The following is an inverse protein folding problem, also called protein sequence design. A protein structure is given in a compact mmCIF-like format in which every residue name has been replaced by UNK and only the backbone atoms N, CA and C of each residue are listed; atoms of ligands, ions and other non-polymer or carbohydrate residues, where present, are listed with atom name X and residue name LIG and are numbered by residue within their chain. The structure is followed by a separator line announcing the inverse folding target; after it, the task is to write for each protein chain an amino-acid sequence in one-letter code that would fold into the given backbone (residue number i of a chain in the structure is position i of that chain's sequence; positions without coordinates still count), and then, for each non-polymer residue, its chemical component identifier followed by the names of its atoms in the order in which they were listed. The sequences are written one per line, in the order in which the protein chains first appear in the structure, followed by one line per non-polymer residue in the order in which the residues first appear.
data_IF_303577508661
#
_entry.id   IF_303577508661
#
_cell.length_a   1.000
_cell.length_b   1.000
_cell.length_c   1.000
_cell.angle_alpha   90.00
_cell.angle_beta   90.00
_cell.angle_gamma   90.00
#
_symmetry.space_group_name_H-M   'P 1'
#
loop_
_entity.id
_entity.type
_entity.pdbx_description
1 polymer ?
#
# COMPACT_ATOMS: atom_id res chain seq x y z
N UNK A 1 -11.68 10.32 15.88
CA UNK A 1 -10.59 10.59 15.54
C UNK A 1 -9.24 8.73 14.96
N UNK A 2 -9.69 8.21 16.22
CA UNK A 2 -8.96 7.41 16.90
C UNK A 2 -9.08 6.00 15.52
N UNK A 3 -10.54 5.96 15.57
CA UNK A 3 -10.72 4.69 14.37
C UNK A 3 -10.73 5.24 12.79
N UNK A 4 -10.59 6.59 12.85
CA UNK A 4 -10.11 6.76 11.39
C UNK A 4 -8.86 6.49 10.62
N UNK A 5 -7.84 6.21 12.23
CA UNK A 5 -6.12 5.82 11.93
C UNK A 5 -6.08 3.97 12.16
N UNK A 6 -7.56 3.13 11.60
CA UNK A 6 -7.66 1.88 11.69
C UNK A 6 -8.16 1.68 10.04
N UNK A 7 -7.59 0.82 10.05
CA UNK A 7 -7.37 -0.13 8.82
C UNK A 7 -7.78 -1.73 9.16
N UNK A 8 -9.29 -2.38 8.77
CA UNK A 8 -9.80 -3.30 9.23
C UNK A 8 -9.70 -4.60 8.14
N UNK A 9 -9.62 -5.71 8.54
CA UNK A 9 -10.02 -7.02 7.43
C UNK A 9 -11.43 -7.36 7.56
N UNK A 10 -11.70 -7.08 6.04
CA UNK A 10 -13.43 -7.19 6.15
C UNK A 10 -13.61 -8.55 6.39
N UNK A 11 -13.40 -9.47 6.73
CA UNK A 11 -13.95 -11.20 7.45
C UNK A 11 -13.98 -10.73 8.83
N UNK A 12 -13.42 -9.56 9.56
CA UNK A 12 -13.32 -9.14 10.87
C UNK A 12 -14.23 -8.23 11.34
N UNK A 13 -14.60 -7.16 10.58
CA UNK A 13 -15.46 -6.21 10.75
C UNK A 13 -17.16 -6.40 10.29
N UNK A 14 -18.11 -5.49 10.35
CA UNK A 14 -19.58 -5.80 10.09
C UNK A 14 -19.55 -4.30 9.90
N UNK A 15 -20.66 -3.83 8.77
CA UNK A 15 -20.89 -2.73 8.96
C UNK A 15 -21.24 -1.71 9.50
N UNK A 16 -22.18 -2.74 11.17
CA UNK A 16 -22.27 -1.86 12.11
C UNK A 16 -21.14 -1.48 13.08
N UNK A 17 -20.05 -2.25 12.71
CA UNK A 17 -18.59 -1.86 13.87
C UNK A 17 -18.24 -0.75 12.93
N UNK A 18 -17.96 -0.40 11.57
CA UNK A 18 -17.54 0.46 11.02
C UNK A 18 -18.16 2.03 10.94
N UNK A 19 -19.77 1.86 11.55
CA UNK A 19 -20.68 2.55 12.14
C UNK A 19 -19.97 3.39 13.54
N UNK A 20 -19.96 2.01 14.48
CA UNK A 20 -19.57 2.32 15.97
C UNK A 20 -18.64 2.85 16.17
N UNK A 21 -17.32 2.34 15.47
CA UNK A 21 -15.93 3.13 15.95
C UNK A 21 -15.49 4.02 14.79
N UNK A 22 -16.46 4.19 14.20
CA UNK A 22 -15.96 5.38 13.24
C UNK A 22 -14.24 5.08 12.10
N UNK A 23 -14.64 3.41 11.85
CA UNK A 23 -13.49 3.14 11.14
C UNK A 23 -13.13 3.66 9.66
N UNK A 24 -11.80 4.15 9.57
CA UNK A 24 -11.87 4.71 8.34
C UNK A 24 -11.29 3.75 7.50
N UNK A 25 -10.97 2.55 7.53
CA UNK A 25 -10.89 2.00 6.02
C UNK A 25 -11.25 0.22 5.97
N UNK A 26 -11.09 -0.18 5.11
CA UNK A 26 -11.08 -1.48 5.49
C UNK A 26 -9.69 -2.50 4.39
N UNK A 27 -9.64 -3.10 4.20
CA UNK A 27 -9.00 -4.56 3.22
C UNK A 27 -9.83 -5.84 3.25
N UNK A 28 -9.43 -6.30 1.97
CA UNK A 28 -9.09 -7.67 2.10
C UNK A 28 -8.23 -8.43 1.46
N UNK A 29 -7.51 -8.80 2.73
CA UNK A 29 -6.46 -9.69 2.61
C UNK A 29 -7.03 -10.83 1.66
N UNK A 30 -5.56 -11.41 1.17
CA UNK A 30 -5.48 -12.96 0.17
C UNK A 30 -6.26 -13.35 -0.21
N UNK A 31 -6.98 -14.08 1.33
CA UNK A 31 -8.17 -14.93 1.35
C UNK A 31 -9.40 -14.71 1.67
N UNK A 32 -9.82 -12.99 1.77
CA UNK A 32 -11.35 -12.89 2.00
C UNK A 32 -11.84 -12.17 1.02
N UNK A 33 -13.32 -12.73 1.00
CA UNK A 33 -14.04 -12.15 -0.04
C UNK A 33 -15.75 -12.03 -0.08
N UNK A 34 -16.20 -11.34 -0.48
CA UNK A 34 -17.42 -10.78 -0.07
C UNK A 34 -18.51 -12.14 0.58
N UNK A 35 -18.32 -13.56 -0.41
CA UNK A 35 -19.15 -14.42 -0.13
C UNK A 35 -18.15 -15.70 -0.56
N UNK A 36 -16.94 -15.37 -0.34
CA UNK A 36 -16.08 -16.08 -0.76
C UNK A 36 -15.35 -16.25 -2.30
N UNK A 37 -14.16 -17.03 -2.39
CA UNK A 37 -13.49 -16.68 -4.05
C UNK A 37 -14.06 -16.73 -5.00
N UNK A 38 -15.30 -17.01 -5.08
CA UNK A 38 -16.07 -17.48 -6.67
C UNK A 38 -16.76 -16.19 -6.72
N UNK A 39 -17.24 -15.27 -5.58
CA UNK A 39 -17.81 -13.65 -5.22
C UNK A 39 -17.69 -13.28 -6.68
N UNK A 40 -18.83 -12.89 -7.20
CA UNK A 40 -18.94 -11.90 -8.50
C UNK A 40 -18.88 -10.36 -8.19
N UNK A 41 -18.70 -9.86 -9.08
CA UNK A 41 -18.53 -8.20 -9.13
C UNK A 41 -19.40 -7.63 -7.96
N UNK A 42 -20.73 -8.32 -8.81
CA UNK A 42 -22.02 -7.63 -7.60
C UNK A 42 -21.59 -7.70 -6.56
N UNK A 43 -20.81 -8.57 -5.85
CA UNK A 43 -21.09 -9.00 -4.45
C UNK A 43 -19.87 -8.09 -3.73
N UNK A 44 -18.86 -7.70 -4.62
CA UNK A 44 -17.55 -6.66 -3.62
C UNK A 44 -18.30 -5.31 -3.92
N UNK A 45 -19.55 -5.36 -5.05
CA UNK A 45 -19.91 -3.66 -4.81
C UNK A 45 -21.30 -3.42 -3.68
N UNK A 46 -22.17 -4.53 -3.95
CA UNK A 46 -22.92 -4.43 -2.44
C UNK A 46 -22.01 -4.38 -1.42
N UNK A 47 -21.47 -5.02 -1.24
CA UNK A 47 -20.40 -4.62 0.26
C UNK A 47 -19.57 -3.32 0.19
N UNK A 48 -18.64 -2.98 -0.50
CA UNK A 48 -19.13 -1.61 -0.60
C UNK A 48 -19.96 -0.05 -0.49
N UNK A 49 -20.61 -0.78 -0.76
CA UNK A 49 -22.06 -0.04 -0.71
C UNK A 49 -22.54 0.43 0.73
N UNK A 50 -22.83 -0.55 1.60
CA UNK A 50 -23.26 -0.99 2.56
C UNK A 50 -22.05 -0.74 3.87
N UNK A 51 -20.63 -0.72 3.05
CA UNK A 51 -19.53 0.17 3.96
C UNK A 51 -19.32 1.26 3.83
N UNK A 52 -19.87 1.91 2.65
CA UNK A 52 -20.27 3.56 2.59
C UNK A 52 -21.46 4.27 3.23
N UNK A 53 -22.60 3.28 3.02
CA UNK A 53 -23.47 3.79 4.01
C UNK A 53 -23.47 3.72 5.11
N UNK A 54 -22.55 2.67 6.16
CA UNK A 54 -22.55 2.46 7.20
C UNK A 54 -20.99 3.90 7.89
N UNK A 55 -20.78 3.88 7.30
CA UNK A 55 -19.42 5.38 7.41
C UNK A 55 -20.30 6.28 6.99
N UNK A 56 -20.72 6.59 6.42
CA UNK A 56 -21.55 8.49 6.30
C UNK A 56 -22.52 8.60 6.90
N UNK A 57 -23.54 7.32 7.90
CA UNK A 57 -24.10 7.23 8.41
C UNK A 57 -23.72 8.09 10.06
N UNK A 58 -24.45 9.47 10.10
CA UNK A 58 -24.33 10.44 11.13
C UNK A 58 -25.07 10.59 12.43
N UNK A 59 -25.79 9.31 11.97
CA UNK A 59 -26.97 9.25 13.33
C UNK A 59 -25.76 8.59 14.76
N UNK A 60 -26.33 9.27 15.77
CA UNK A 60 -25.78 8.69 16.92
C UNK A 60 -24.16 9.53 17.42
N UNK A 61 -23.77 10.43 16.15
CA UNK A 61 -22.88 11.30 16.52
C UNK A 61 -21.80 10.52 15.53
N UNK A 62 -21.73 9.70 15.01
CA UNK A 62 -20.95 9.33 13.69
C UNK A 62 -20.08 10.40 13.31
N UNK A 63 -18.88 10.06 12.62
CA UNK A 63 -18.00 11.20 11.82
C UNK A 63 -18.30 11.67 10.25
N UNK A 64 -19.18 10.70 9.84
CA UNK A 64 -20.08 11.00 8.36
C UNK A 64 -18.92 11.21 7.15
N UNK A 65 -17.39 10.27 7.12
CA UNK A 65 -16.63 10.29 6.51
C UNK A 65 -16.60 9.12 5.92
N UNK A 66 -16.30 9.09 4.32
CA UNK A 66 -16.65 7.64 3.99
C UNK A 66 -15.48 7.23 3.48
N UNK A 67 -15.51 5.54 4.26
CA UNK A 67 -14.35 4.46 4.24
C UNK A 67 -13.77 4.43 3.29
N UNK A 68 -12.54 4.24 3.25
CA UNK A 68 -12.01 3.64 2.22
C UNK A 68 -11.55 2.22 2.24
N UNK A 69 -11.84 1.68 0.66
CA UNK A 69 -11.17 -0.05 0.44
C UNK A 69 -10.02 0.06 -0.06
N UNK A 70 -8.69 -1.22 1.03
CA UNK A 70 -7.52 -1.10 0.01
C UNK A 70 -7.27 -2.78 -0.65
N UNK A 71 -6.86 -2.63 -1.08
CA UNK A 71 -6.81 -4.54 -2.11
C UNK A 71 -5.28 -4.46 -2.28
N UNK A 72 -4.34 -6.21 -2.40
CA UNK A 72 -3.55 -5.98 -2.81
C UNK A 72 -3.78 -6.36 -4.57
N UNK A 73 -4.12 -5.47 -5.56
CA UNK A 73 -3.95 -5.50 -6.68
C UNK A 73 -2.52 -5.30 -7.31
N UNK A 74 -1.85 -6.14 -6.72
CA UNK A 74 -0.50 -6.29 -7.36
C UNK A 74 0.13 -6.53 -8.79
N UNK A 75 -0.44 -7.41 -9.32
CA UNK A 75 -0.31 -7.51 -10.83
C UNK A 75 -1.85 -7.68 -11.50
N UNK A 76 -2.72 -6.83 -11.41
CA UNK A 76 -4.21 -6.61 -11.90
C UNK A 76 -4.91 -6.94 -10.79
N UNK A 77 -5.90 -6.78 -10.81
CA UNK A 77 -6.73 -7.07 -9.79
C UNK A 77 -7.31 -8.48 -9.38
N UNK A 78 -5.95 -9.20 -9.26
CA UNK A 78 -6.35 -10.54 -8.55
C UNK A 78 -6.97 -11.00 -7.64
N UNK A 79 -7.39 -10.72 -6.83
CA UNK A 79 -8.28 -11.08 -5.84
C UNK A 79 -9.73 -11.16 -6.53
N UNK A 80 -10.21 -10.34 -7.51
CA UNK A 80 -11.33 -11.03 -8.07
C UNK A 80 -11.62 -11.94 -9.15
N UNK A 81 -12.48 -12.80 -9.21
CA UNK A 81 -12.34 -13.98 -10.75
C UNK A 81 -12.92 -12.86 -11.97
N UNK A 82 -12.24 -13.60 -13.06
CA UNK A 82 -12.48 -12.72 -14.24
C UNK A 82 -12.02 -11.35 -14.82
N UNK A 83 -11.53 -10.13 -13.71
CA UNK A 83 -10.74 -9.67 -13.40
C UNK A 83 -8.67 -10.04 -14.38
N UNK A 84 -8.34 -8.96 -15.22
CA UNK A 84 -7.45 -9.35 -15.78
C UNK A 84 -5.88 -9.42 -15.16
N UNK A 85 -5.09 -10.93 -15.30
CA UNK A 85 -3.99 -10.95 -14.59
C UNK A 85 -2.64 -10.50 -15.42
N UNK A 86 -2.03 -9.85 -14.73
CA UNK A 86 -1.02 -9.64 -15.04
C UNK A 86 0.46 -10.26 -14.65
N UNK A 87 1.15 -10.34 -15.54
CA UNK A 87 2.47 -11.03 -14.95
C UNK A 87 3.14 -10.20 -13.66
N UNK A 88 3.78 -10.49 -13.29
CA UNK A 88 4.29 -10.14 -12.03
C UNK A 88 5.25 -9.48 -11.99
N UNK A 89 5.63 -8.33 -11.51
CA UNK A 89 6.69 -7.19 -11.33
C UNK A 89 8.05 -7.86 -11.76
N UNK A 90 8.60 -8.79 -11.30
CA UNK A 90 9.90 -9.24 -12.14
C UNK A 90 9.70 -9.72 -13.60
N UNK A 91 8.55 -9.98 -14.25
CA UNK A 91 8.27 -9.97 -15.91
C UNK A 91 8.05 -8.53 -15.97
N UNK A 92 7.66 -7.83 -15.84
CA UNK A 92 7.35 -6.64 -16.40
C UNK A 92 8.77 -5.86 -16.00
N UNK A 93 9.27 -6.27 -15.33
CA UNK A 93 10.97 -5.30 -15.34
C UNK A 93 12.02 -6.21 -16.73
N UNK A 94 11.92 -7.16 -16.99
CA UNK A 94 12.06 -7.90 -18.14
C UNK A 94 11.55 -7.28 -19.56
N UNK A 95 10.60 -6.40 -19.10
CA UNK A 95 10.00 -6.25 -20.21
C UNK A 95 10.75 -4.81 -20.85
N UNK A 96 10.91 -4.22 -19.92
CA UNK A 96 11.82 -2.86 -20.17
C UNK A 96 11.23 -1.94 -21.16
N UNK A 97 9.60 -1.60 -20.71
CA UNK A 97 8.96 -0.57 -21.43
C UNK A 97 7.52 0.34 -20.48
N UNK A 98 8.10 0.91 -19.73
CA UNK A 98 7.66 1.88 -18.80
C UNK A 98 6.10 2.45 -19.49
N UNK A 99 6.27 2.82 -20.67
CA UNK A 99 4.56 3.63 -21.00
C UNK A 99 3.24 1.69 -21.05
N UNK A 100 4.25 0.48 -21.22
CA UNK A 100 3.05 -0.53 -21.35
C UNK A 100 2.57 -0.72 -19.93
N UNK A 101 3.47 -0.59 -18.84
CA UNK A 101 3.63 -0.25 -17.70
C UNK A 101 2.51 0.36 -16.74
N UNK A 102 2.14 1.33 -17.22
CA UNK A 102 1.17 2.81 -17.36
C UNK A 102 0.06 1.97 -17.62
N UNK A 103 -0.27 1.73 -18.57
CA UNK A 103 -1.51 1.29 -19.55
C UNK A 103 -1.61 -0.14 -18.67
N UNK A 104 -0.99 -0.76 -17.82
CA UNK A 104 -1.43 -1.39 -17.01
C UNK A 104 -1.94 -1.39 -15.96
N UNK A 105 -1.06 -0.27 -15.13
CA UNK A 105 -1.59 1.12 -14.33
C UNK A 105 -3.46 1.19 -14.44
N UNK A 106 -3.65 1.82 -15.66
CA UNK A 106 -4.91 1.99 -15.90
C UNK A 106 -5.92 1.22 -15.69
N UNK A 107 -5.57 -0.20 -16.77
CA UNK A 107 -6.18 -1.02 -16.49
C UNK A 107 -6.60 -1.43 -15.00
N UNK A 108 -5.82 -1.93 -14.38
CA UNK A 108 -6.07 -1.85 -12.86
C UNK A 108 -7.07 -1.34 -12.38
N UNK A 109 -6.55 -0.33 -12.47
CA UNK A 109 -7.33 0.92 -11.17
C UNK A 109 -8.75 0.85 -12.31
N UNK A 110 -9.41 0.80 -13.41
CA UNK A 110 -10.46 0.42 -14.05
C UNK A 110 -11.46 -0.52 -13.49
N UNK A 111 -10.58 -1.95 -13.56
CA UNK A 111 -10.71 -2.74 -12.72
C UNK A 111 -11.27 -2.81 -11.44
N UNK A 112 -10.51 -2.34 -10.68
CA UNK A 112 -10.02 -2.63 -8.99
C UNK A 112 -11.60 -1.28 -9.03
N UNK A 113 -11.54 -0.17 -9.36
CA UNK A 113 -12.62 0.67 -9.33
C UNK A 113 -13.95 0.30 -9.38
N UNK A 114 -14.32 -0.83 -10.80
CA UNK A 114 -15.34 -1.50 -10.90
C UNK A 114 -15.99 -2.35 -10.15
N UNK A 115 -15.54 -2.51 -9.00
CA UNK A 115 -15.59 -3.03 -7.89
C UNK A 115 -15.80 -2.52 -6.57
N UNK A 116 -15.67 -1.32 -6.71
CA UNK A 116 -15.87 -0.22 -5.45
C UNK A 116 -15.36 -0.05 -4.44
N UNK A 117 -14.12 -0.69 -4.70
CA UNK A 117 -12.45 -0.72 -4.35
C UNK A 117 -11.90 1.10 -4.64
N UNK A 118 -11.59 1.14 -3.83
CA UNK A 118 -11.16 2.55 -3.98
C UNK A 118 -9.64 2.98 -4.21
N UNK A 119 -8.62 1.87 -3.57
CA UNK A 119 -7.14 2.09 -3.24
C UNK A 119 -6.44 0.56 -3.13
N UNK A 120 -5.25 0.22 -4.23
CA UNK A 120 -4.29 -0.49 -4.28
C UNK A 120 -2.96 -0.18 -3.89
N UNK A 121 -2.42 -1.67 -2.91
CA UNK A 121 -1.66 -1.32 -2.19
C UNK A 121 -0.45 -1.73 -3.44
N UNK A 122 -0.24 -1.41 -4.20
CA UNK A 122 0.42 -1.08 -5.46
C UNK A 122 1.25 0.26 -5.96
N UNK A 123 2.37 0.24 -6.63
CA UNK A 123 3.39 -0.50 -6.96
C UNK A 123 4.59 -1.03 -5.95
N UNK A 124 4.63 -2.21 -5.86
CA UNK A 124 6.10 -2.09 -5.19
C UNK A 124 7.34 -2.03 -5.73
N UNK A 125 8.14 -1.22 -5.10
CA UNK A 125 9.24 -0.27 -5.63
C UNK A 125 10.32 -1.28 -4.95
N UNK A 126 10.32 -1.91 -4.14
CA UNK A 126 11.85 -2.62 -3.57
C UNK A 126 12.87 -2.99 -4.71
N UNK A 127 13.77 -2.51 -4.44
CA UNK A 127 15.17 -2.59 -5.72
C UNK A 127 15.78 -4.05 -4.64
N UNK A 128 15.70 -4.96 -6.04
CA UNK A 128 15.86 -6.41 -5.15
C UNK A 128 17.84 -6.61 -5.31
N UNK A 129 18.35 -7.06 -4.39
CA UNK A 129 20.01 -6.79 -3.99
C UNK A 129 20.16 -8.83 -4.18
N UNK A 130 19.58 -9.36 -3.55
CA UNK A 130 19.57 -10.12 -3.08
C UNK A 130 18.63 -11.84 -3.59
N UNK A 131 19.10 -12.27 -4.81
CA UNK A 131 18.09 -13.19 -5.48
C UNK A 131 17.23 -14.35 -4.52
N UNK A 132 17.86 -14.18 -3.12
CA UNK A 132 17.24 -15.39 -1.64
C UNK A 132 16.21 -14.88 -1.50
N UNK A 133 16.05 -13.67 -1.42
CA UNK A 133 14.47 -13.09 -0.80
C UNK A 133 13.50 -13.74 -1.49
N UNK A 134 12.42 -14.28 -0.97
CA UNK A 134 11.36 -15.09 -1.63
C UNK A 134 10.31 -14.15 -1.77
N UNK A 135 10.47 -12.81 -1.79
CA UNK A 135 9.62 -11.79 -2.40
C UNK A 135 10.40 -11.17 -3.80
N UNK A 136 11.41 -11.47 -4.18
CA UNK A 136 12.17 -11.11 -5.39
C UNK A 136 11.24 -10.87 -6.42
N UNK A 137 10.09 -12.13 -7.10
CA UNK A 137 9.03 -11.44 -7.87
C UNK A 137 8.21 -10.48 -8.08
N UNK A 138 7.97 -9.45 -6.28
CA UNK A 138 7.38 -8.67 -6.60
C UNK A 138 7.66 -7.44 -6.80
N UNK A 139 9.38 -7.75 -6.82
CA UNK A 139 9.76 -5.99 -7.45
C UNK A 139 10.14 -5.96 -8.92
N UNK A 140 10.67 -4.89 -9.52
CA UNK A 140 10.61 -5.00 -11.16
C UNK A 140 12.26 -4.85 -11.49
N UNK A 141 13.52 -4.87 -10.84
CA UNK A 141 14.64 -5.36 -11.04
C UNK A 141 15.34 -4.98 -10.06
N UNK A 142 16.76 -5.22 -9.75
CA UNK A 142 18.06 -5.11 -9.34
C UNK A 142 18.55 -3.18 -9.63
N UNK A 143 18.34 -3.34 -10.88
CA UNK A 143 18.30 -1.58 -11.06
C UNK A 143 17.71 -0.66 -10.62
N UNK A 144 18.02 0.54 -9.91
CA UNK A 144 17.19 1.17 -9.23
C UNK A 144 17.28 2.21 -10.76
N UNK A 145 17.27 2.12 -11.16
CA UNK A 145 16.89 3.33 -12.20
C UNK A 145 15.43 2.93 -12.65
N UNK A 146 15.84 1.67 -13.73
CA UNK A 146 14.72 0.79 -14.12
C UNK A 146 13.10 1.09 -13.31
N UNK A 147 13.74 0.69 -11.47
CA UNK A 147 12.61 0.52 -10.61
C UNK A 147 11.95 2.01 -10.17
N UNK A 148 12.94 2.76 -10.66
CA UNK A 148 12.25 4.63 -10.39
C UNK A 148 11.53 4.62 -11.99
N UNK A 149 11.71 4.83 -12.96
CA UNK A 149 10.93 4.86 -14.19
C UNK A 149 9.94 4.22 -13.80
N UNK A 150 9.72 2.82 -13.37
CA UNK A 150 8.17 1.75 -13.39
C UNK A 150 7.28 2.36 -12.41
N UNK A 151 7.81 3.21 -11.14
CA UNK A 151 7.37 3.66 -10.19
C UNK A 151 6.69 4.69 -10.64
N UNK A 152 7.18 5.87 -11.44
CA UNK A 152 6.74 6.85 -11.74
C UNK A 152 5.28 6.40 -12.85
N UNK A 153 5.30 5.29 -13.93
CA UNK A 153 4.58 5.06 -14.45
C UNK A 153 3.08 4.53 -14.25
N UNK A 154 3.89 3.43 -13.14
CA UNK A 154 2.39 2.73 -12.52
C UNK A 154 1.86 4.02 -11.71
N UNK A 155 2.43 4.73 -11.21
CA UNK A 155 1.57 5.67 -9.89
C UNK A 155 0.73 6.26 -11.47
N UNK A 156 1.09 6.92 -12.25
CA UNK A 156 0.21 7.74 -13.03
C UNK A 156 -0.72 6.68 -13.70
N UNK A 157 -0.67 5.53 -13.95
CA UNK A 157 -1.51 4.85 -14.65
C UNK A 157 -2.92 4.29 -13.49
N UNK A 158 -2.42 4.18 -12.46
CA UNK A 158 -3.35 3.87 -11.25
C UNK A 158 -4.12 5.31 -10.90
N UNK A 159 -3.25 6.22 -10.47
CA UNK A 159 -3.99 7.44 -10.04
C UNK A 159 -4.21 9.03 -11.27
N UNK A 160 -3.69 8.96 -12.40
CA UNK A 160 -3.79 9.95 -13.39
C UNK A 160 -2.32 10.73 -13.43
N UNK A 161 -2.35 11.45 -14.67
CA UNK A 161 -1.00 12.17 -14.57
C UNK A 161 -1.22 13.40 -13.86
N UNK A 162 -2.08 14.23 -13.45
CA UNK A 162 -2.19 15.09 -13.01
C UNK A 162 -2.23 14.98 -11.55
N UNK A 163 -2.16 14.21 -10.65
CA UNK A 163 -1.66 13.91 -9.42
C UNK A 163 -3.33 14.10 -8.91
N UNK A 164 -3.32 15.04 -7.81
CA UNK A 164 -4.73 14.53 -7.24
C UNK A 164 -6.11 15.00 -7.91
N UNK A 165 -5.29 15.79 -8.64
CA UNK A 165 -6.57 16.16 -9.65
C UNK A 165 -7.19 15.51 -10.59
N UNK A 166 -6.61 14.15 -10.63
CA UNK A 166 -7.70 13.26 -11.73
C UNK A 166 -7.63 12.53 -10.84
N UNK A 167 -7.32 11.92 -9.61
CA UNK A 167 -7.39 10.89 -8.52
C UNK A 167 -9.08 10.89 -8.86
N UNK A 168 -9.63 11.46 -8.76
CA UNK A 168 -11.46 11.95 -8.66
C UNK A 168 -11.92 12.06 -9.98
N UNK A 169 -11.28 11.40 -10.95
CA UNK A 169 -11.53 10.66 -11.76
C UNK A 169 -12.28 9.91 -12.10
N UNK A 170 -13.59 9.40 -12.48
CA UNK A 170 -13.63 7.57 -13.21
C UNK A 170 -12.76 7.08 -13.58
N UNK A 171 -12.69 5.74 -12.81
CA UNK A 171 -11.64 4.93 -13.12
C UNK A 171 -10.27 4.84 -12.79
N UNK A 172 -9.84 5.95 -11.71
CA UNK A 172 -8.47 6.05 -11.31
C UNK A 172 -8.99 5.18 -9.32
N UNK A 173 -8.02 5.25 -8.64
CA UNK A 173 -7.73 4.54 -7.53
C UNK A 173 -6.55 5.22 -6.70
N UNK A 174 -6.09 5.05 -5.32
CA UNK A 174 -5.41 5.68 -5.00
C UNK A 174 -4.13 4.46 -5.23
N UNK A 175 -3.12 4.86 -4.91
CA UNK A 175 -1.84 4.26 -5.10
C UNK A 175 -1.17 4.08 -3.58
N UNK A 176 -0.30 2.47 -3.39
CA UNK A 176 0.84 2.67 -2.54
C UNK A 176 1.87 2.49 -3.24
N UNK A 177 3.04 3.14 -2.60
CA UNK A 177 4.50 2.89 -3.01
C UNK A 177 4.90 2.32 -1.75
N UNK A 178 5.48 0.65 -2.02
CA UNK A 178 5.88 0.20 -0.97
C UNK A 178 6.93 -0.88 -1.39
N UNK A 179 7.56 -1.76 -0.15
CA UNK A 179 7.30 -1.31 1.38
C UNK A 179 8.63 -0.53 1.67
N UNK A 180 8.09 0.91 2.40
CA UNK A 180 9.30 1.87 2.51
C UNK A 180 9.64 1.70 4.13
N UNK A 181 11.50 0.88 3.78
CA UNK A 181 12.47 1.13 2.87
C UNK A 181 13.53 0.31 3.42
N UNK A 182 13.69 -0.21 1.98
CA UNK A 182 14.91 -1.28 2.06
C UNK A 182 14.81 -2.68 2.15
N UNK A 183 13.25 -3.31 1.85
CA UNK A 183 12.62 -4.54 1.97
C UNK A 183 13.82 -5.69 0.76
N UNK A 184 13.88 -5.07 -0.52
CA UNK A 184 14.69 -5.97 -1.33
C UNK A 184 16.55 -6.27 -0.82
N UNK A 185 16.71 -5.12 0.33
CA UNK A 185 18.37 -4.99 0.19
C UNK A 185 18.42 -5.92 1.79
N UNK A 186 17.30 -6.95 2.28
CA UNK A 186 17.54 -7.70 3.59
C UNK A 186 19.12 -8.81 3.77
N UNK A 187 19.84 -8.41 5.04
CA UNK A 187 21.42 -9.28 4.67
C UNK A 187 20.73 -11.08 4.30
N UNK A 188 21.73 -11.34 2.89
CA UNK A 188 21.18 -13.21 2.65
C UNK A 188 19.79 -12.67 2.21
N UNK A 189 18.98 -11.98 2.13
CA UNK A 189 17.88 -12.34 1.93
C UNK A 189 16.63 -13.07 2.73
N UNK A 190 17.10 -12.75 3.51
CA UNK A 190 15.94 -12.68 4.81
C UNK A 190 14.99 -11.94 4.84
N UNK A 191 13.24 -12.53 4.59
CA UNK A 191 12.30 -11.59 4.75
C UNK A 191 12.12 -10.83 5.88
N UNK A 192 11.64 -9.78 5.94
CA UNK A 192 11.47 -9.46 7.37
C UNK A 192 13.28 -8.79 8.12
N UNK A 193 14.23 -9.11 7.51
CA UNK A 193 15.32 -9.23 8.28
C UNK A 193 15.72 -8.05 8.67
N UNK A 194 17.01 -7.41 8.65
CA UNK A 194 17.74 -6.53 8.73
C UNK A 194 18.35 -5.94 7.25
N UNK A 195 18.06 -4.61 7.10
CA UNK A 195 19.14 -3.59 5.74
C UNK A 195 20.20 -3.12 6.06
N UNK A 196 21.16 -3.99 6.16
CA UNK A 196 22.62 -3.21 7.17
C UNK A 196 23.58 -2.39 6.16
N UNK A 197 23.23 -1.27 5.69
CA UNK A 197 23.87 -0.76 4.40
C UNK A 197 24.06 0.96 5.25
N UNK A 198 24.92 1.86 4.39
CA UNK A 198 25.15 3.05 4.90
C UNK A 198 23.87 3.36 4.30
N UNK A 199 23.20 4.72 5.15
CA UNK A 199 22.31 5.51 4.90
C UNK A 199 22.18 5.86 3.15
N UNK A 200 23.59 6.49 2.37
CA UNK A 200 23.45 6.83 1.14
C UNK A 200 23.36 5.52 0.22
N UNK A 201 23.50 4.32 0.70
CA UNK A 201 22.91 3.10 -0.53
C UNK A 201 21.79 2.76 -0.38
N UNK A 202 20.91 3.33 1.22
CA UNK A 202 19.37 3.47 1.30
C UNK A 202 18.85 4.60 0.66
N UNK A 203 19.22 5.47 0.30
CA UNK A 203 19.37 6.79 -0.37
C UNK A 203 19.19 5.78 -1.83
N UNK A 204 19.80 6.04 -2.26
CA UNK A 204 20.63 6.45 -3.56
C UNK A 204 19.86 4.85 -4.19
N UNK A 205 20.11 3.57 -3.75
CA UNK A 205 19.25 2.42 -3.79
C UNK A 205 17.96 2.33 -3.75
N UNK A 206 17.22 2.10 -2.39
CA UNK A 206 16.15 1.97 -2.08
C UNK A 206 15.46 3.40 -1.71
N UNK A 207 15.97 4.34 -2.04
CA UNK A 207 14.94 5.03 -2.35
C UNK A 207 14.44 5.99 -3.38
N UNK A 208 15.52 5.48 -4.47
CA UNK A 208 14.89 5.71 -5.67
C UNK A 208 13.51 5.38 -6.32
N UNK A 209 13.18 4.49 -5.95
CA UNK A 209 11.43 4.39 -6.58
C UNK A 209 10.43 5.55 -5.70
N UNK A 210 10.93 5.28 -4.71
CA UNK A 210 9.94 6.57 -3.64
C UNK A 210 10.33 8.11 -4.20
N UNK A 211 11.31 8.47 -4.48
CA UNK A 211 11.26 9.79 -5.29
C UNK A 211 10.50 10.01 -6.36
N UNK A 212 10.42 9.28 -7.25
CA UNK A 212 9.88 8.94 -8.63
C UNK A 212 8.40 8.96 -8.22
N UNK A 213 8.24 8.13 -6.88
CA UNK A 213 6.19 7.92 -6.78
C UNK A 213 5.69 8.98 -6.24
N UNK A 214 6.85 10.07 -5.15
CA UNK A 214 5.84 11.47 -5.01
C UNK A 214 5.99 11.98 -5.77
N UNK A 215 7.04 12.37 -6.52
CA UNK A 215 6.85 13.33 -7.79
C UNK A 215 5.75 12.96 -9.31
N UNK A 216 5.34 11.76 -9.21
CA UNK A 216 4.37 11.51 -9.46
C UNK A 216 3.33 11.10 -9.03
N UNK A 217 3.15 11.92 -7.74
CA UNK A 217 1.83 12.50 -6.97
C UNK A 217 1.05 10.97 -5.53
N UNK A 218 1.88 9.99 -5.54
CA UNK A 218 1.28 8.65 -4.75
C UNK A 218 0.89 9.48 -3.53
N UNK A 219 -0.26 8.87 -2.90
CA UNK A 219 -1.01 9.35 -2.36
C UNK A 219 -0.93 8.45 -0.71
N UNK A 220 -0.55 7.12 -0.98
CA UNK A 220 0.29 6.44 0.28
C UNK A 220 1.62 5.63 0.10
N UNK A 221 2.11 5.60 0.84
CA UNK A 221 3.32 5.04 1.11
C UNK A 221 2.92 3.39 2.62
N UNK A 222 3.32 1.96 1.79
CA UNK A 222 3.38 1.34 3.33
C UNK A 222 4.96 1.45 4.00
N UNK A 223 4.86 1.14 5.01
CA UNK A 223 6.06 1.17 5.94
C UNK A 223 6.55 -0.25 5.62
N UNK A 224 7.90 -0.74 5.80
CA UNK A 224 8.17 -2.52 5.33
C UNK A 224 8.52 -3.22 6.93
N UNK A 225 8.49 -4.12 7.44
CA UNK A 225 8.67 -4.77 7.98
C UNK A 225 10.09 -4.88 8.57
N UNK A 226 11.04 -4.86 7.64
CA UNK A 226 12.51 -5.18 7.90
C UNK A 226 13.05 -4.01 8.62
N UNK A 227 13.88 -4.05 9.23
CA UNK A 227 15.00 -3.62 10.03
C UNK A 227 15.93 -2.59 9.05
N UNK A 228 16.51 -1.21 9.53
CA UNK A 228 17.44 -1.11 8.79
C UNK A 228 18.65 -0.60 9.94
N UNK A 229 19.60 -1.29 10.33
CA UNK A 229 20.41 -0.93 11.30
C UNK A 229 20.01 -1.07 11.91
N UNK A 230 19.85 -2.70 11.91
CA UNK A 230 18.62 -3.05 13.49
C UNK A 230 17.60 -2.94 14.09
N UNK A 231 17.08 -1.46 13.92
CA UNK A 231 15.84 -0.74 13.86
C UNK A 231 14.70 -0.94 13.50
N UNK A 232 13.55 -1.63 13.51
CA UNK A 232 12.27 -1.69 13.05
C UNK A 232 11.73 -0.66 12.34
N UNK A 233 11.97 -0.65 10.88
CA UNK A 233 10.95 0.79 10.43
C UNK A 233 9.71 1.55 10.57
N UNK A 234 8.76 0.51 11.35
CA UNK A 234 7.75 1.32 11.70
C UNK A 234 7.93 2.05 12.71
N UNK A 235 8.88 1.72 13.88
CA UNK A 235 9.13 2.23 14.93
C UNK A 235 10.17 3.39 14.65
N UNK A 236 10.66 3.67 13.77
CA UNK A 236 11.79 4.89 12.98
C UNK A 236 10.78 5.71 12.65
N UNK A 237 11.66 7.15 13.93
CA UNK A 237 10.58 8.31 13.61
C UNK A 237 11.57 9.13 12.33
N UNK A 238 12.71 8.76 12.42
CA UNK A 238 13.77 8.92 11.89
C UNK A 238 13.62 9.08 10.07
N UNK A 239 13.25 7.57 9.33
CA UNK A 239 12.96 7.28 8.65
C UNK A 239 11.02 7.58 8.14
N UNK A 240 10.24 7.90 8.86
CA UNK A 240 9.20 7.74 8.40
C UNK A 240 8.73 9.49 8.68
N UNK A 241 9.44 9.90 9.68
CA UNK A 241 9.06 11.61 9.83
C UNK A 241 9.77 12.61 9.04
N UNK A 242 11.52 11.94 9.42
CA UNK A 242 12.13 13.17 8.97
C UNK A 242 12.63 12.88 7.37
N UNK A 243 12.80 11.77 7.30
CA UNK A 243 13.13 11.67 5.72
C UNK A 243 12.17 11.35 4.83
N UNK A 244 10.90 10.47 5.23
CA UNK A 244 9.92 10.12 3.98
C UNK A 244 9.04 12.00 4.12
N UNK A 245 8.40 11.85 5.64
CA UNK A 245 7.73 13.46 4.98
C UNK A 245 8.19 14.72 5.04
N UNK A 246 9.51 14.97 6.27
CA UNK A 246 10.20 15.86 5.94
C UNK A 246 11.29 16.86 4.98
N UNK A 247 11.71 15.63 4.86
CA UNK A 247 12.84 15.79 3.79
C UNK A 247 12.17 15.66 1.81
N UNK A 248 11.51 14.36 2.28
CA UNK A 248 11.14 13.80 0.69
C UNK A 248 10.05 14.78 0.35
N UNK A 249 9.50 15.71 1.23
CA UNK A 249 8.18 16.20 1.04
C UNK A 249 7.05 15.15 0.91
N UNK A 250 6.63 14.46 1.11
CA UNK A 250 5.52 13.63 0.69
C UNK A 250 4.43 13.83 2.13
N UNK A 251 3.49 14.52 1.58
CA UNK A 251 2.60 14.94 1.95
C UNK A 251 1.19 14.25 2.12
N UNK A 252 0.96 12.53 1.81
CA UNK A 252 0.24 11.73 1.73
C UNK A 252 0.43 11.11 3.06
N UNK A 253 -0.16 10.07 3.44
CA UNK A 253 -0.27 9.10 4.55
C UNK A 253 0.26 7.91 4.27
N UNK A 254 0.76 7.57 5.81
CA UNK A 254 1.74 6.12 6.02
C UNK A 254 0.62 4.93 6.91
N UNK A 255 0.55 4.41 5.85
CA UNK A 255 0.34 2.65 6.21
C UNK A 255 1.12 1.67 6.66
N UNK A 256 0.91 1.50 7.91
CA UNK A 256 1.84 0.22 8.25
C UNK A 256 1.36 -1.00 7.43
N UNK A 257 2.12 -1.75 7.13
CA UNK A 257 1.91 -3.41 6.78
C UNK A 257 0.84 -3.69 7.83
N UNK A 258 0.83 -5.53 7.35
CA UNK A 258 0.16 -6.19 8.20
C UNK A 258 0.60 -6.48 9.52
N UNK A 259 -0.34 -6.05 10.62
CA UNK A 259 0.75 -5.55 12.38
C UNK A 259 2.30 -5.43 12.59
N UNK A 260 2.66 -4.95 11.52
CA UNK A 260 4.07 -4.48 11.29
C UNK A 260 4.49 -3.28 12.24
N UNK A 261 2.99 -2.61 13.19
CA UNK A 261 3.52 -2.53 14.21
C UNK A 261 3.72 -3.44 15.48
N UNK A 262 3.65 -4.23 15.86
CA UNK A 262 3.72 -5.09 16.55
C UNK A 262 5.23 -6.04 16.55
N UNK A 263 5.75 -5.53 15.86
CA UNK A 263 7.12 -5.92 15.70
C UNK A 263 8.18 -5.22 15.76
N UNK A 264 7.61 -4.10 16.46
CA UNK A 264 8.45 -2.57 16.76
C UNK A 264 8.84 -3.23 18.81
N UNK A 265 10.00 -3.31 18.95
CA UNK A 265 10.26 -3.59 20.09
C UNK A 265 9.29 -2.71 21.56
N UNK A 266 8.88 -3.86 22.54
CA UNK A 266 8.13 -3.11 23.60
C UNK A 266 6.32 -2.66 22.86
N UNK A 267 6.09 -3.06 21.73
CA UNK A 267 4.97 -3.24 21.08
C UNK A 267 4.22 -4.46 20.77
N UNK A 268 2.87 -4.54 21.07
CA UNK A 268 2.16 -5.77 20.29
C UNK A 268 1.30 -5.36 19.40
N UNK A 269 0.43 -6.36 19.25
CA UNK A 269 -0.91 -6.17 17.61
C UNK A 269 -1.81 -5.25 18.44
N UNK A 270 -2.24 -5.05 19.91
CA UNK A 270 -2.97 -3.88 20.35
C UNK A 270 -2.60 -2.66 20.84
N UNK A 271 -1.56 -2.58 21.17
CA UNK A 271 -0.57 -1.16 21.67
C UNK A 271 0.54 -1.45 20.87
N UNK A 272 0.67 -0.17 20.18
CA UNK A 272 1.97 0.30 19.62
C UNK A 272 2.14 1.96 19.33
N UNK A 273 2.08 2.78 20.67
CA UNK A 273 2.41 4.60 20.46
C UNK A 273 3.57 4.31 19.82
N UNK A 274 4.51 3.75 19.92
CA UNK A 274 5.85 3.86 19.36
C UNK A 274 5.76 4.40 17.84
N UNK A 275 5.16 3.27 16.78
CA UNK A 275 4.75 3.40 15.79
C UNK A 275 4.27 4.64 15.19
N UNK A 276 3.28 4.78 15.82
CA UNK A 276 2.24 6.18 15.50
C UNK A 276 3.12 7.41 15.79
N UNK A 277 4.04 7.30 17.03
CA UNK A 277 4.74 8.51 16.96
C UNK A 277 6.01 8.56 15.95
N UNK A 278 6.20 7.26 15.53
CA UNK A 278 7.50 6.98 14.79
C UNK A 278 6.88 8.11 12.99
N UNK A 279 5.72 8.20 12.75
CA UNK A 279 4.87 8.67 11.61
C UNK A 279 3.79 7.37 10.96
N UNK A 280 3.65 6.71 11.44
CA UNK A 280 2.48 5.79 10.87
C UNK A 280 0.93 6.06 10.90
N UNK A 281 0.49 6.49 10.25
CA UNK A 281 -0.59 7.44 10.24
C UNK A 281 -1.85 6.30 10.43
N UNK A 282 -2.23 5.17 9.37
CA UNK A 282 -2.92 4.43 9.73
C UNK A 282 -2.73 2.90 9.75
N UNK A 283 -2.82 2.51 10.90
CA UNK A 283 -2.72 0.96 11.37
C UNK A 283 -3.26 0.15 10.51
N UNK A 284 -3.28 -1.00 10.32
CA UNK A 284 -3.05 -2.45 9.36
C UNK A 284 -3.66 -3.34 10.36
N UNK A 285 -4.68 -3.71 10.77
CA UNK A 285 -4.68 -4.99 11.87
C UNK A 285 -5.63 -6.08 11.19
N UNK A 286 -5.53 -7.04 12.10
CA UNK A 286 -6.48 -8.21 11.68
C UNK A 286 -8.05 -8.33 11.91
#
# INVERSE_FOLDING_TARGET
KVGQMVQAEIGSVTPEDIRFFDIGSVLNGGGSHPNGKASPVSDWVALADRYFDASTDVRDGGVGIPIIWGTDAVHGHNNVMGATIFPHNIGLGAMNNAELVREIGEITALEVASTGIDWTFAPVVAVIRDDRWGRSYEGYAEDPELVREYAHAMIEGLQGEGGTGDLFNSGRIVATAKHFIGDGGTMNGIDQGNTDISEEDLRDIHGAGYFSSIEAGVQTVMATFNSWQGDKVHGSKYLLTTVLKEQMNFDGFVIGDWNGHAQVPGCSDEQCAAAINAGVDMVMAP
#
